data_IF_644312764159
#
_entry.id   IF_644312764159
#
_cell.length_a   1.000
_cell.length_b   1.000
_cell.length_c   1.000
_cell.angle_alpha   90.00
_cell.angle_beta   90.00
_cell.angle_gamma   90.00
#
_symmetry.space_group_name_H-M   'P 1'
#
loop_
_entity.id
_entity.type
_entity.pdbx_description
1 polymer ?
#
# COMPACT_ATOMS: atom_id res chain seq x y z
N UNK A 1 -26.00 -42.09 -50.27
CA UNK A 1 -25.07 -41.63 -50.24
C UNK A 1 -24.95 -40.65 -48.90
N UNK A 2 -24.99 -40.61 -47.90
CA UNK A 2 -25.12 -39.81 -46.87
C UNK A 2 -23.54 -39.08 -46.27
N UNK A 3 -23.87 -38.10 -46.44
CA UNK A 3 -21.88 -37.53 -46.58
C UNK A 3 -22.30 -36.93 -44.69
N UNK A 4 -21.08 -37.34 -44.35
CA UNK A 4 -21.05 -37.16 -43.02
C UNK A 4 -20.27 -35.68 -42.75
N UNK A 5 -20.46 -34.80 -42.12
CA UNK A 5 -19.81 -33.79 -41.93
C UNK A 5 -19.08 -33.69 -40.45
N UNK A 6 -17.70 -33.52 -40.90
CA UNK A 6 -16.59 -34.03 -39.70
C UNK A 6 -17.19 -32.29 -39.19
N UNK A 7 -17.34 -32.51 -38.39
CA UNK A 7 -17.16 -30.91 -37.46
C UNK A 7 -15.96 -30.76 -36.90
N UNK A 8 -14.93 -30.45 -37.12
CA UNK A 8 -13.31 -29.57 -36.25
C UNK A 8 -13.80 -29.10 -34.98
N UNK A 9 -13.61 -29.84 -34.12
CA UNK A 9 -13.57 -29.61 -32.48
C UNK A 9 -12.07 -28.98 -32.66
N UNK A 10 -12.15 -27.62 -33.10
CA UNK A 10 -11.20 -26.71 -32.46
C UNK A 10 -11.07 -26.71 -31.06
N UNK A 11 -10.40 -27.53 -30.39
CA UNK A 11 -9.84 -27.28 -28.87
C UNK A 11 -9.16 -25.95 -28.22
N UNK A 12 -10.02 -24.84 -28.22
CA UNK A 12 -9.84 -23.83 -27.93
C UNK A 12 -9.42 -24.12 -26.11
N UNK A 13 -8.22 -24.25 -26.13
CA UNK A 13 -6.85 -24.42 -24.71
C UNK A 13 -7.70 -23.09 -24.10
N UNK A 14 -8.36 -23.59 -23.06
CA UNK A 14 -9.06 -22.26 -22.13
C UNK A 14 -7.87 -22.21 -21.44
N UNK A 15 -6.58 -21.37 -21.74
CA UNK A 15 -5.62 -21.10 -20.51
C UNK A 15 -6.21 -20.22 -19.16
N UNK A 16 -6.48 -21.11 -18.17
CA UNK A 16 -7.21 -20.57 -16.71
C UNK A 16 -6.20 -20.09 -16.40
N UNK A 17 -6.69 -18.77 -16.03
CA UNK A 17 -5.92 -17.78 -15.36
C UNK A 17 -5.27 -17.81 -13.92
N UNK A 18 -3.75 -18.42 -13.85
CA UNK A 18 -3.09 -19.17 -12.73
C UNK A 18 -3.62 -17.94 -11.66
N UNK A 19 -3.71 -18.59 -10.43
CA UNK A 19 -5.14 -17.44 -9.76
C UNK A 19 -3.73 -16.87 -9.29
N UNK A 20 -3.69 -15.58 -9.44
CA UNK A 20 -2.46 -14.64 -8.80
C UNK A 20 -1.93 -15.26 -7.15
N UNK A 21 -2.77 -15.80 -5.93
CA UNK A 21 -2.26 -15.96 -5.08
C UNK A 21 -1.27 -17.05 -4.97
N UNK A 22 -1.23 -17.70 -6.04
CA UNK A 22 0.16 -18.70 -6.12
C UNK A 22 1.34 -18.57 -6.43
N UNK A 23 1.30 -17.07 -7.03
CA UNK A 23 2.57 -16.69 -7.35
C UNK A 23 2.95 -15.53 -6.51
N UNK A 24 2.59 -15.27 -5.13
CA UNK A 24 2.81 -14.43 -4.06
C UNK A 24 2.79 -15.47 -3.13
N UNK A 25 3.23 -16.70 -2.88
CA UNK A 25 3.18 -17.57 -1.76
C UNK A 25 4.85 -18.48 -1.86
N UNK A 26 5.69 -18.06 -2.89
CA UNK A 26 6.96 -18.51 -2.93
C UNK A 26 7.78 -18.55 -2.13
N UNK A 27 8.33 -18.89 -0.70
CA UNK A 27 9.09 -18.59 -0.19
C UNK A 27 10.57 -18.85 -1.27
N UNK A 28 12.00 -18.60 -0.72
CA UNK A 28 12.80 -18.46 -1.71
C UNK A 28 13.31 -20.30 -2.02
N UNK A 29 12.91 -20.81 -2.96
CA UNK A 29 13.93 -21.79 -3.54
C UNK A 29 15.30 -22.06 -2.71
N UNK A 30 14.96 -23.72 -2.12
CA UNK A 30 16.37 -24.36 -2.10
C UNK A 30 17.55 -23.92 -2.85
N UNK A 31 18.48 -23.42 -2.63
CA UNK A 31 19.92 -23.35 -3.68
C UNK A 31 19.78 -21.94 -4.31
N UNK A 32 18.74 -21.15 -3.86
CA UNK A 32 18.47 -19.45 -4.40
C UNK A 32 20.09 -18.76 -3.52
N UNK A 33 20.53 -17.91 -4.88
CA UNK A 33 21.10 -17.29 -3.92
C UNK A 33 21.14 -15.87 -3.65
N UNK A 34 21.85 -15.05 -2.44
CA UNK A 34 21.10 -14.07 -1.30
C UNK A 34 22.08 -13.42 -1.77
N UNK A 35 23.03 -13.12 -2.65
CA UNK A 35 24.00 -11.75 -2.77
C UNK A 35 23.79 -11.53 -4.03
N UNK A 36 23.64 -10.36 -4.63
CA UNK A 36 23.50 -9.72 -5.60
C UNK A 36 24.31 -9.89 -6.51
N UNK A 37 25.16 -10.19 -8.01
CA UNK A 37 26.65 -9.88 -8.41
C UNK A 37 26.78 -8.28 -8.38
N UNK A 38 28.15 -8.01 -8.22
CA UNK A 38 28.12 -6.53 -8.22
C UNK A 38 28.80 -6.24 -9.35
N UNK A 39 28.22 -5.21 -10.49
CA UNK A 39 29.21 -4.53 -11.64
C UNK A 39 28.65 -3.53 -12.26
N UNK A 40 29.42 -2.95 -13.51
CA UNK A 40 28.32 -1.86 -14.03
C UNK A 40 27.26 -2.53 -14.98
N UNK A 41 27.45 -3.53 -15.44
CA UNK A 41 25.97 -4.27 -15.75
C UNK A 41 26.19 -5.99 -15.55
N UNK A 42 25.32 -6.14 -15.11
CA UNK A 42 25.27 -8.13 -14.68
C UNK A 42 24.06 -8.46 -15.29
N UNK A 43 24.11 -10.10 -15.73
CA UNK A 43 22.75 -10.68 -16.01
C UNK A 43 22.63 -11.98 -15.23
N UNK A 44 21.81 -11.76 -15.02
CA UNK A 44 20.95 -12.99 -14.46
C UNK A 44 20.57 -14.13 -15.12
N UNK A 45 21.24 -15.11 -14.96
CA UNK A 45 21.12 -16.44 -16.02
C UNK A 45 19.93 -17.46 -16.15
N UNK A 46 19.19 -17.10 -17.04
CA UNK A 46 18.25 -18.05 -17.09
C UNK A 46 18.23 -19.50 -16.16
N UNK A 47 17.28 -19.79 -15.39
CA UNK A 47 17.51 -20.67 -14.14
C UNK A 47 18.27 -20.67 -12.97
N UNK A 48 18.19 -19.17 -12.79
CA UNK A 48 19.05 -18.70 -11.58
C UNK A 48 18.23 -18.05 -11.13
N UNK A 49 17.62 -18.33 -9.74
CA UNK A 49 17.06 -17.56 -8.57
C UNK A 49 17.75 -17.08 -7.37
N UNK A 50 17.79 -15.90 -7.90
CA UNK A 50 18.41 -14.40 -6.73
C UNK A 50 17.36 -14.58 -5.91
N UNK A 51 17.19 -14.27 -4.47
CA UNK A 51 16.74 -14.42 -3.54
C UNK A 51 17.45 -13.47 -2.36
N UNK A 52 16.95 -12.01 -2.88
CA UNK A 52 17.61 -10.50 -1.57
C UNK A 52 17.06 -10.09 -0.57
N UNK A 53 17.67 -10.09 0.60
CA UNK A 53 16.34 -9.25 1.65
C UNK A 53 17.44 -8.30 2.38
N UNK A 54 17.42 -7.56 3.13
CA UNK A 54 18.02 -6.60 3.63
C UNK A 54 18.23 -4.56 2.90
N UNK A 55 18.77 -4.21 3.19
CA UNK A 55 19.12 -3.06 2.22
C UNK A 55 20.62 -3.22 0.95
N UNK A 56 19.94 -4.17 0.10
CA UNK A 56 21.00 -4.21 -1.07
C UNK A 56 21.39 -2.53 -1.42
N UNK A 57 22.15 -1.77 -1.51
CA UNK A 57 22.31 -0.88 -2.27
C UNK A 57 23.49 -0.82 -3.20
N UNK A 58 23.09 -1.40 -4.29
CA UNK A 58 24.19 -1.59 -5.97
C UNK A 58 23.20 -0.72 -6.80
N UNK A 59 22.79 0.41 -6.15
CA UNK A 59 22.60 1.74 -6.97
C UNK A 59 22.84 2.27 -8.44
N UNK A 60 24.37 1.69 -9.01
CA UNK A 60 25.11 2.02 -10.48
C UNK A 60 24.91 1.00 -11.29
N UNK A 61 24.74 -0.46 -10.59
CA UNK A 61 24.44 -1.69 -11.51
C UNK A 61 23.54 -2.08 -12.01
N UNK A 62 23.28 -2.17 -13.71
CA UNK A 62 22.52 -2.39 -14.35
C UNK A 62 22.38 -4.24 -14.50
N UNK A 63 21.13 -4.44 -14.13
CA UNK A 63 20.67 -5.69 -14.08
C UNK A 63 20.10 -6.41 -15.33
N UNK A 64 20.47 -7.08 -16.39
CA UNK A 64 19.81 -7.85 -17.10
C UNK A 64 18.62 -9.33 -16.24
N UNK A 65 17.92 -9.32 -16.49
CA UNK A 65 17.22 -10.04 -16.20
C UNK A 65 16.68 -11.53 -16.52
N UNK A 66 17.53 -12.68 -16.93
CA UNK A 66 16.71 -13.93 -17.39
C UNK A 66 16.17 -15.09 -16.79
N UNK A 67 16.47 -14.78 -15.38
CA UNK A 67 16.14 -15.65 -14.34
C UNK A 67 15.00 -15.56 -13.68
N UNK A 68 15.45 -15.65 -11.85
CA UNK A 68 14.17 -14.96 -11.07
C UNK A 68 14.94 -14.25 -10.44
N UNK A 69 14.33 -12.97 -9.96
CA UNK A 69 14.74 -12.21 -8.39
C UNK A 69 13.61 -11.70 -7.84
N UNK A 70 13.90 -12.67 -6.27
CA UNK A 70 12.69 -12.47 -5.43
C UNK A 70 13.28 -11.53 -4.24
N UNK A 71 12.48 -10.93 -3.87
CA UNK A 71 12.89 -9.65 -3.02
C UNK A 71 11.88 -9.74 -1.52
N UNK A 72 12.45 -10.82 -0.75
CA UNK A 72 11.96 -11.25 0.12
C UNK A 72 11.58 -9.61 1.58
N UNK A 73 12.14 -8.98 1.26
CA UNK A 73 12.13 -7.80 2.65
C UNK A 73 13.22 -6.87 2.52
N UNK A 74 12.57 -5.51 3.28
CA UNK A 74 13.55 -3.87 3.39
C UNK A 74 13.79 -3.98 1.80
N UNK A 75 14.11 -2.53 2.08
CA UNK A 75 14.17 -1.44 0.73
C UNK A 75 15.51 -1.94 -0.08
N UNK A 76 15.63 -2.95 -1.10
CA UNK A 76 16.54 -2.79 -1.96
C UNK A 76 16.64 -2.46 -3.20
N UNK A 77 17.91 -1.50 -3.45
CA UNK A 77 17.86 -0.52 -4.41
C UNK A 77 19.03 -0.92 -5.64
N UNK A 78 18.70 -1.39 -6.83
CA UNK A 78 19.46 -1.81 -8.12
C UNK A 78 19.57 -0.57 -9.08
N UNK A 79 20.30 -0.78 -9.43
CA UNK A 79 20.52 0.66 -11.28
C UNK A 79 19.11 0.65 -12.06
N UNK A 80 19.67 0.67 -13.35
CA UNK A 80 19.05 -0.09 -14.13
C UNK A 80 18.57 -1.69 -14.10
N UNK A 81 17.19 -1.53 -15.05
CA UNK A 81 16.71 -3.00 -14.94
C UNK A 81 16.38 -3.36 -16.94
N UNK A 82 16.92 -4.20 -17.17
CA UNK A 82 16.22 -4.94 -18.71
C UNK A 82 15.78 -6.36 -18.26
N UNK A 83 14.33 -6.18 -17.99
CA UNK A 83 13.69 -7.20 -17.41
C UNK A 83 13.74 -8.56 -19.30
N UNK A 84 14.17 -9.74 -19.59
CA UNK A 84 14.08 -10.49 -20.37
C UNK A 84 12.25 -11.14 -20.35
N UNK A 85 12.30 -11.73 -21.85
CA UNK A 85 10.86 -12.06 -21.83
C UNK A 85 10.79 -13.83 -20.83
N UNK A 86 11.53 -14.39 -20.51
CA UNK A 86 11.74 -15.43 -18.91
C UNK A 86 12.34 -14.74 -17.82
N UNK A 87 11.89 -13.62 -18.16
CA UNK A 87 12.81 -12.98 -16.67
C UNK A 87 11.41 -13.02 -16.06
N UNK A 88 11.80 -13.21 -14.28
CA UNK A 88 10.84 -13.13 -13.59
C UNK A 88 11.53 -12.08 -12.33
N UNK A 89 10.74 -10.56 -12.00
CA UNK A 89 10.83 -10.77 -10.97
C UNK A 89 9.73 -10.69 -9.74
N UNK A 90 9.69 -11.14 -8.34
CA UNK A 90 9.07 -11.40 -7.19
C UNK A 90 8.92 -10.56 -5.95
N UNK A 91 8.16 -9.70 -5.79
CA UNK A 91 8.70 -8.36 -4.60
C UNK A 91 7.77 -9.07 -3.65
N UNK A 92 8.23 -9.84 -2.56
CA UNK A 92 7.19 -10.69 -1.55
C UNK A 92 6.68 -9.89 -0.95
N UNK A 93 5.64 -10.48 -0.12
CA UNK A 93 5.21 -9.51 1.02
C UNK A 93 6.37 -8.94 2.21
N UNK A 94 6.67 -7.48 2.33
CA UNK A 94 7.01 -6.92 3.22
C UNK A 94 8.69 -6.70 2.36
N UNK A 95 8.83 -7.05 1.05
CA UNK A 95 9.75 -6.49 0.15
C UNK A 95 9.40 -5.44 -0.25
N UNK A 96 10.44 -5.10 -0.44
CA UNK A 96 10.66 -2.87 -1.03
C UNK A 96 11.78 -2.80 -2.69
N UNK A 97 11.49 -3.24 -3.55
CA UNK A 97 12.40 -3.13 -4.50
C UNK A 97 12.60 -1.75 -5.49
N UNK A 98 13.45 -1.21 -5.19
CA UNK A 98 13.83 0.36 -5.63
C UNK A 98 14.45 0.32 -7.05
N UNK A 99 14.13 0.65 -8.14
CA UNK A 99 14.86 0.80 -9.40
C UNK A 99 15.42 1.86 -9.44
N UNK A 100 16.62 2.81 -9.32
CA UNK A 100 16.78 3.67 -9.57
C UNK A 100 17.42 4.33 -10.84
N UNK A 101 17.46 3.39 -11.61
CA UNK A 101 17.61 3.57 -13.43
C UNK A 101 16.37 3.33 -14.15
N UNK A 102 16.81 3.02 -15.26
CA UNK A 102 15.19 2.70 -16.37
C UNK A 102 15.27 1.38 -16.01
N UNK A 103 13.74 0.79 -15.75
CA UNK A 103 13.27 -0.05 -15.97
C UNK A 103 12.55 -0.32 -17.41
N UNK A 104 13.31 -1.41 -18.61
CA UNK A 104 13.05 -1.89 -19.79
C UNK A 104 12.39 -3.43 -19.71
N UNK A 105 11.35 -3.60 -20.75
CA UNK A 105 11.15 -5.00 -21.15
C UNK A 105 11.80 -5.39 -22.39
N UNK A 106 11.68 -6.71 -22.45
CA UNK A 106 12.25 -7.16 -24.06
C UNK A 106 11.26 -6.89 -24.87
N UNK A 107 11.49 -6.08 -25.98
CA UNK A 107 10.65 -5.23 -27.09
C UNK A 107 9.90 -6.34 -28.39
N UNK A 108 10.21 -8.15 -27.79
CA UNK A 108 10.54 -8.62 -28.61
C UNK A 108 8.60 -9.15 -28.66
N UNK A 109 7.80 -9.13 -29.36
CA UNK A 109 6.29 -9.42 -29.85
C UNK A 109 5.97 -11.19 -29.72
N UNK A 110 5.19 -11.69 -29.32
CA UNK A 110 4.32 -11.32 -28.57
C UNK A 110 4.32 -11.69 -27.35
N UNK A 111 3.85 -10.82 -25.95
CA UNK A 111 4.13 -10.76 -24.65
C UNK A 111 4.24 -12.52 -24.03
N UNK A 112 5.04 -12.32 -23.30
CA UNK A 112 5.23 -13.72 -22.89
C UNK A 112 3.77 -13.91 -21.81
N UNK A 113 3.61 -15.59 -22.03
CA UNK A 113 2.35 -15.80 -21.40
C UNK A 113 2.45 -15.86 -19.84
N UNK A 114 3.38 -15.73 -19.18
CA UNK A 114 3.78 -15.19 -17.83
C UNK A 114 3.76 -14.28 -17.89
N UNK A 115 3.62 -14.03 -16.02
CA UNK A 115 3.65 -12.99 -15.59
C UNK A 115 5.00 -12.45 -15.26
N UNK A 116 5.75 -11.15 -15.58
CA UNK A 116 7.09 -11.48 -15.46
C UNK A 116 7.25 -10.33 -14.41
N UNK A 117 6.65 -9.48 -13.59
CA UNK A 117 6.67 -9.23 -12.74
C UNK A 117 5.52 -9.16 -11.48
N UNK A 118 5.93 -9.84 -10.47
CA UNK A 118 4.81 -9.94 -9.14
C UNK A 118 4.89 -8.78 -8.09
N UNK A 119 4.07 -8.00 -8.02
CA UNK A 119 3.95 -7.32 -6.53
C UNK A 119 3.06 -7.73 -5.41
N UNK A 120 3.55 -8.48 -4.70
CA UNK A 120 2.89 -9.44 -3.49
C UNK A 120 2.07 -8.07 -2.85
N UNK A 121 0.43 -8.65 -2.06
CA UNK A 121 0.34 -8.39 -0.90
C UNK A 121 1.48 -7.53 -0.23
N UNK A 122 1.75 -6.29 0.10
CA UNK A 122 2.18 -5.22 1.33
C UNK A 122 3.68 -5.35 0.46
N UNK A 123 3.64 -5.63 -0.82
CA UNK A 123 5.16 -5.69 -1.72
C UNK A 123 5.13 -4.64 -2.53
N UNK A 124 6.43 -3.65 -2.51
CA UNK A 124 6.64 -2.51 -3.10
C UNK A 124 7.28 -2.47 -3.67
N UNK A 125 7.36 -1.55 -5.53
CA UNK A 125 8.11 -1.27 -6.33
C UNK A 125 8.41 -0.60 -6.56
N UNK A 126 9.30 0.38 -6.64
CA UNK A 126 9.18 1.48 -6.78
C UNK A 126 10.46 1.56 -7.91
N UNK A 127 9.89 2.56 -9.28
CA UNK A 127 10.38 2.58 -10.17
C UNK A 127 10.84 4.49 -10.80
N UNK A 128 11.87 4.53 -10.16
CA UNK A 128 12.58 6.22 -10.26
C UNK A 128 12.70 6.76 -11.40
N UNK A 129 13.39 5.74 -12.02
CA UNK A 129 13.79 6.46 -13.94
C UNK A 129 12.43 6.22 -14.60
N UNK A 130 12.82 5.73 -16.04
CA UNK A 130 11.99 5.66 -17.03
C UNK A 130 11.31 4.12 -16.81
N UNK A 131 9.61 3.67 -17.22
CA UNK A 131 9.39 2.80 -16.89
C UNK A 131 8.96 2.70 -18.67
N UNK A 132 9.56 1.51 -19.22
CA UNK A 132 9.43 1.29 -20.83
C UNK A 132 8.74 0.04 -20.57
N UNK A 133 7.88 -0.65 -20.41
CA UNK A 133 7.02 -2.32 -19.91
C UNK A 133 7.46 -3.00 -21.09
N UNK A 134 7.54 -2.30 -22.59
CA UNK A 134 8.10 -3.23 -24.06
C UNK A 134 6.72 -4.29 -23.04
N UNK A 135 7.06 -5.99 -23.59
CA UNK A 135 6.14 -7.26 -24.08
C UNK A 135 6.48 -8.01 -21.93
N UNK A 136 6.29 -6.92 -21.56
CA UNK A 136 6.05 -7.41 -19.79
C UNK A 136 4.78 -7.57 -19.57
N UNK A 137 4.43 -8.83 -18.66
CA UNK A 137 3.10 -8.97 -17.95
C UNK A 137 3.62 -9.04 -16.49
N UNK A 138 1.99 -7.83 -15.87
CA UNK A 138 2.46 -7.56 -14.23
C UNK A 138 1.33 -8.41 -13.89
N UNK A 139 1.55 -8.83 -12.15
CA UNK A 139 0.46 -8.77 -11.68
C UNK A 139 0.91 -7.90 -10.50
N UNK A 140 -0.21 -7.09 -10.13
CA UNK A 140 0.04 -6.17 -8.57
C UNK A 140 -1.13 -6.79 -7.31
N UNK A 141 -0.49 -7.64 -6.38
CA UNK A 141 -1.59 -8.56 -5.32
C UNK A 141 -2.21 -7.62 -4.79
N UNK A 142 -3.11 -8.33 -3.62
CA UNK A 142 -4.08 -6.97 -3.36
C UNK A 142 -3.10 -6.42 -2.03
N UNK A 143 -3.15 -5.05 -1.92
CA UNK A 143 -2.37 -4.63 -1.21
C UNK A 143 -0.56 -4.29 -1.69
N UNK A 144 -0.50 -4.92 -2.68
CA UNK A 144 1.02 -4.28 -3.76
C UNK A 144 0.98 -3.01 -3.68
N UNK A 145 2.17 -2.72 -3.95
CA UNK A 145 2.11 -1.05 -4.28
C UNK A 145 3.17 -1.18 -5.61
N UNK A 146 2.63 -0.06 -6.63
CA UNK A 146 3.60 0.45 -8.01
C UNK A 146 3.73 1.62 -7.72
N UNK A 147 4.74 2.25 -7.79
CA UNK A 147 5.01 3.73 -7.78
C UNK A 147 6.02 3.64 -9.18
N UNK A 148 5.65 4.70 -9.77
CA UNK A 148 6.46 5.04 -11.03
C UNK A 148 6.87 6.80 -10.80
N UNK A 149 8.21 6.99 -10.91
CA UNK A 149 8.09 8.68 -10.15
C UNK A 149 8.66 9.12 -12.02
N UNK A 150 9.45 8.18 -12.48
CA UNK A 150 9.48 8.71 -13.87
C UNK A 150 8.55 8.50 -15.07
N UNK A 151 9.01 8.67 -16.28
CA UNK A 151 7.43 8.82 -17.46
C UNK A 151 7.36 7.11 -17.62
N UNK A 152 6.16 6.46 -17.99
CA UNK A 152 5.85 5.44 -18.08
C UNK A 152 5.28 4.88 -19.43
N UNK A 153 5.70 4.03 -20.45
CA UNK A 153 5.51 4.10 -21.63
C UNK A 153 5.10 2.63 -21.78
N UNK A 154 4.21 2.43 -22.77
CA UNK A 154 3.88 1.36 -23.47
C UNK A 154 3.43 1.17 -24.57
N UNK A 155 4.00 0.94 -26.04
CA UNK A 155 3.75 0.38 -27.13
C UNK A 155 3.02 -0.89 -27.46
N UNK A 156 2.88 -1.72 -26.95
CA UNK A 156 2.69 -3.70 -26.66
C UNK A 156 1.03 -2.97 -26.72
N UNK A 157 0.54 -3.92 -27.47
CA UNK A 157 -0.83 -3.99 -27.52
C UNK A 157 -1.56 -5.45 -26.82
N UNK A 158 -0.54 -6.73 -26.50
CA UNK A 158 -0.83 -7.44 -25.90
C UNK A 158 -0.42 -7.70 -24.77
N UNK A 159 0.33 -6.70 -23.69
CA UNK A 159 0.40 -6.95 -22.50
C UNK A 159 -0.64 -6.33 -21.46
N UNK A 160 -0.49 -7.14 -20.29
CA UNK A 160 -1.53 -7.23 -18.99
C UNK A 160 -0.84 -6.06 -18.03
N UNK A 161 -2.04 -5.79 -17.39
CA UNK A 161 -1.28 -5.26 -16.00
C UNK A 161 -2.75 -5.80 -14.55
N UNK A 162 -2.51 -7.19 -14.11
CA UNK A 162 -3.46 -7.51 -13.16
C UNK A 162 -3.31 -6.89 -11.83
N UNK A 163 -4.73 -6.20 -11.39
CA UNK A 163 -4.76 -5.72 -10.18
C UNK A 163 -5.60 -5.76 -9.27
N UNK A 164 -5.19 -6.49 -8.09
CA UNK A 164 -5.92 -7.02 -7.14
C UNK A 164 -6.42 -6.30 -5.79
N UNK A 165 -7.67 -6.63 -5.46
CA UNK A 165 -8.02 -5.30 -4.48
C UNK A 165 -7.58 -4.58 -3.45
N UNK A 166 -7.46 -3.70 -3.42
CA UNK A 166 -6.52 -2.87 -2.30
C UNK A 166 -4.66 -2.67 -3.19
N UNK A 167 -5.01 -2.65 -4.18
CA UNK A 167 -3.53 -2.69 -5.25
C UNK A 167 -3.48 -0.97 -5.20
N UNK A 168 -2.50 -0.30 -4.76
CA UNK A 168 -2.56 0.71 -5.63
C UNK A 168 -1.04 1.17 -6.37
N UNK A 169 -1.36 2.07 -7.88
CA UNK A 169 -0.60 2.53 -8.55
C UNK A 169 -0.72 3.75 -8.69
N UNK A 170 0.82 3.96 -8.05
CA UNK A 170 1.01 5.84 -8.38
C UNK A 170 1.96 5.96 -9.60
N UNK A 171 1.63 6.98 -10.04
CA UNK A 171 2.49 7.32 -11.48
C UNK A 171 2.84 8.92 -11.04
N UNK A 172 4.14 9.53 -11.22
CA UNK A 172 4.16 10.64 -11.27
C UNK A 172 4.81 11.43 -12.18
N UNK A 173 5.38 10.24 -12.89
CA UNK A 173 6.02 10.65 -15.00
C UNK A 173 4.65 10.82 -15.58
N UNK A 174 4.65 11.24 -16.97
CA UNK A 174 3.96 11.12 -18.29
C UNK A 174 3.68 9.67 -18.23
N UNK A 175 2.42 9.30 -18.34
CA UNK A 175 1.74 8.06 -18.70
C UNK A 175 2.01 8.10 -20.37
N UNK A 176 2.01 7.09 -21.72
CA UNK A 176 1.72 6.78 -22.88
C UNK A 176 1.66 5.15 -22.92
N UNK A 177 0.21 5.18 -23.09
CA UNK A 177 -0.46 3.53 -23.12
C UNK A 177 -1.11 3.90 -24.42
N UNK A 178 -0.51 2.61 -25.47
CA UNK A 178 -0.85 2.66 -26.64
C UNK A 178 -2.27 1.63 -26.66
N UNK A 179 -2.41 0.53 -25.52
CA UNK A 179 -3.14 -0.10 -25.48
C UNK A 179 -4.58 0.29 -24.55
N UNK A 180 -6.01 -0.09 -25.41
CA UNK A 180 -7.13 -0.15 -24.87
C UNK A 180 -7.60 -1.18 -23.63
N UNK A 181 -7.67 -1.26 -22.01
CA UNK A 181 -7.83 -1.84 -21.60
C UNK A 181 -6.44 -2.46 -20.98
N UNK A 182 -5.97 -1.61 -20.41
CA UNK A 182 -4.51 -1.85 -20.01
C UNK A 182 -4.33 -2.63 -18.77
N UNK A 183 -5.15 -2.38 -17.77
CA UNK A 183 -5.79 -2.75 -15.96
C UNK A 183 -6.16 -3.98 -16.66
N UNK A 184 -6.33 -5.45 -15.75
CA UNK A 184 -7.32 -5.92 -15.42
C UNK A 184 -7.50 -6.33 -13.99
N UNK A 185 -8.74 -5.79 -13.78
CA UNK A 185 -8.87 -6.09 -12.50
C UNK A 185 -9.59 -7.57 -12.05
N UNK A 186 -8.77 -8.14 -10.95
CA UNK A 186 -9.06 -9.32 -10.71
C UNK A 186 -9.63 -9.82 -9.33
N UNK A 187 -10.29 -8.43 -9.00
CA UNK A 187 -11.54 -8.80 -7.66
C UNK A 187 -12.41 -8.08 -7.66
N UNK A 188 -13.34 -7.90 -6.84
CA UNK A 188 -14.89 -6.77 -6.99
C UNK A 188 -14.20 -5.63 -5.55
N UNK A 189 -13.17 -5.91 -5.15
CA UNK A 189 -12.44 -4.75 -4.36
C UNK A 189 -11.98 -3.66 -4.92
N UNK A 190 -12.03 -2.74 -4.22
CA UNK A 190 -11.71 -1.09 -4.82
C UNK A 190 -10.04 -1.46 -4.80
N UNK A 191 -9.57 -0.81 -5.80
CA UNK A 191 -7.84 -0.63 -6.25
C UNK A 191 -7.98 0.69 -6.43
N UNK A 192 -6.37 1.46 -6.29
CA UNK A 192 -6.10 2.50 -7.02
C UNK A 192 -5.25 2.89 -7.82
N UNK A 193 -5.34 4.30 -8.32
CA UNK A 193 -4.78 4.23 -9.58
C UNK A 193 -4.30 5.95 -8.85
N UNK A 194 -3.09 6.65 -8.69
CA UNK A 194 -2.81 7.91 -8.35
C UNK A 194 -2.16 8.51 -9.80
N UNK A 195 -2.08 9.55 -10.59
CA UNK A 195 -1.58 9.67 -11.30
C UNK A 195 -1.15 11.01 -11.37
N UNK A 196 0.11 11.83 -11.30
CA UNK A 196 0.11 13.35 -10.95
C UNK A 196 0.49 13.96 -12.10
N UNK A 197 0.74 13.98 -13.10
CA UNK A 197 0.68 14.43 -14.58
C UNK A 197 0.15 13.69 -15.79
N UNK A 198 0.05 14.57 -16.90
CA UNK A 198 -0.40 14.14 -18.09
C UNK A 198 0.18 12.85 -18.41
N UNK A 199 -1.68 12.29 -19.48
CA UNK A 199 -1.24 10.64 -19.76
C UNK A 199 -1.98 11.04 -21.20
N UNK A 200 -1.25 10.09 -21.72
CA UNK A 200 -1.88 9.53 -23.23
C UNK A 200 -2.52 8.13 -23.07
N UNK A 201 -3.82 7.51 -23.14
CA UNK A 201 -3.79 6.37 -23.16
C UNK A 201 -5.12 6.15 -24.64
N UNK A 202 -5.00 5.08 -25.25
CA UNK A 202 -5.71 4.59 -26.15
C UNK A 202 -7.05 3.84 -25.57
N UNK A 203 -8.48 4.83 -25.42
CA UNK A 203 -9.32 4.08 -24.72
C UNK A 203 -9.05 3.74 -23.34
N UNK A 204 -9.79 2.91 -22.54
CA UNK A 204 -10.36 2.55 -21.03
C UNK A 204 -8.71 2.60 -20.87
N UNK A 205 -8.79 2.78 -19.60
CA UNK A 205 -7.44 2.59 -18.64
C UNK A 205 -7.93 0.84 -17.85
N UNK A 206 -9.21 0.43 -17.60
CA UNK A 206 -9.45 -1.16 -17.11
C UNK A 206 -10.21 -1.56 -18.61
N UNK A 207 -10.17 -3.05 -18.16
CA UNK A 207 -10.27 -4.03 -19.29
C UNK A 207 -11.95 -4.24 -19.10
N UNK A 208 -12.50 -3.80 -17.46
CA UNK A 208 -13.56 -3.40 -17.37
C UNK A 208 -14.52 -2.46 -17.70
N UNK A 209 -13.70 -1.80 -18.08
CA UNK A 209 -14.33 -0.17 -18.60
C UNK A 209 -15.57 0.28 -17.84
N UNK A 210 -16.72 0.80 -17.85
CA UNK A 210 -17.52 1.35 -17.04
C UNK A 210 -17.70 0.23 -16.22
N UNK A 211 -17.32 -0.99 -15.73
CA UNK A 211 -17.32 -1.93 -14.84
C UNK A 211 -16.68 -1.91 -13.84
N UNK A 212 -15.29 -0.69 -13.61
CA UNK A 212 -14.09 -0.54 -12.75
C UNK A 212 -14.18 -0.22 -11.86
N UNK A 213 -13.41 -0.93 -10.51
CA UNK A 213 -13.73 -0.67 -9.55
C UNK A 213 -12.38 -0.21 -8.77
N UNK A 214 -11.60 0.27 -9.66
CA UNK A 214 -10.64 1.48 -9.77
C UNK A 214 -11.53 2.76 -9.04
N UNK A 215 -10.50 3.21 -8.11
CA UNK A 215 -10.76 4.57 -7.30
C UNK A 215 -10.15 5.29 -7.05
N UNK A 216 -9.99 6.40 -7.85
CA UNK A 216 -9.07 7.15 -8.68
C UNK A 216 -9.20 8.85 -7.61
N UNK A 217 -8.19 9.46 -7.59
CA UNK A 217 -8.02 11.35 -6.51
C UNK A 217 -7.13 11.93 -7.58
N UNK A 218 -7.31 13.16 -7.57
CA UNK A 218 -6.39 14.21 -8.53
C UNK A 218 -6.67 15.53 -7.38
N UNK A 219 -5.43 16.05 -7.00
CA UNK A 219 -4.98 17.51 -7.50
C UNK A 219 -3.83 18.09 -7.82
N UNK A 220 -3.44 18.82 -8.41
CA UNK A 220 -2.11 19.35 -9.30
C UNK A 220 -2.43 18.63 -10.74
N UNK A 221 -2.52 19.92 -11.88
CA UNK A 221 -2.99 19.80 -13.08
C UNK A 221 -2.62 17.95 -13.80
N UNK A 222 -3.39 17.76 -14.14
CA UNK A 222 -3.87 16.12 -14.55
C UNK A 222 -2.94 14.97 -13.76
N UNK A 223 -4.51 15.16 -13.04
CA UNK A 223 -4.59 13.08 -12.81
C UNK A 223 -6.21 13.00 -13.44
N UNK A 224 -6.42 11.67 -14.16
CA UNK A 224 -7.52 11.53 -15.11
C UNK A 224 -8.30 10.41 -14.35
N UNK A 225 -9.64 10.96 -14.81
CA UNK A 225 -10.49 9.58 -14.28
C UNK A 225 -10.54 8.98 -16.17
N UNK A 226 -11.36 7.91 -16.03
CA UNK A 226 -12.20 7.28 -17.01
C UNK A 226 -13.76 7.38 -15.94
N UNK A 227 -14.46 8.49 -15.92
CA UNK A 227 -15.78 8.50 -16.88
C UNK A 227 -16.21 10.07 -17.11
N UNK A 228 -16.28 10.21 -18.44
CA UNK A 228 -17.77 10.22 -19.06
C UNK A 228 -17.92 9.44 -20.30
N UNK A 229 -19.11 9.44 -20.74
CA UNK A 229 -19.34 8.81 -21.72
C UNK A 229 -18.64 9.34 -23.14
N UNK A 230 -17.89 9.89 -23.01
CA UNK A 230 -17.15 10.98 -24.32
C UNK A 230 -16.22 10.54 -24.61
N UNK A 231 -15.16 9.49 -24.27
CA UNK A 231 -13.76 9.71 -24.69
C UNK A 231 -12.56 10.86 -23.74
N UNK A 232 -13.17 11.29 -23.00
CA UNK A 232 -12.21 12.61 -22.51
C UNK A 232 -12.43 12.57 -21.77
N UNK A 233 -11.02 12.14 -20.78
CA UNK A 233 -10.61 12.16 -19.69
C UNK A 233 -10.53 13.68 -19.63
N UNK A 234 -11.30 14.63 -18.11
CA UNK A 234 -11.52 15.79 -18.09
C UNK A 234 -11.26 15.52 -16.17
N UNK A 235 -9.86 16.14 -15.96
CA UNK A 235 -9.88 15.95 -14.43
C UNK A 235 -10.73 16.37 -13.12
N UNK A 236 -10.81 15.70 -12.62
CA UNK A 236 -11.53 15.62 -11.38
C UNK A 236 -10.95 16.49 -9.84
N UNK A 237 -11.19 17.04 -9.37
CA UNK A 237 -10.31 17.66 -7.80
C UNK A 237 -11.14 16.95 -6.40
N UNK A 238 -11.48 16.06 -6.47
CA UNK A 238 -11.46 15.81 -5.17
C UNK A 238 -10.23 14.85 -4.31
N UNK A 239 -9.76 14.84 -3.46
CA UNK A 239 -8.92 14.29 -2.44
C UNK A 239 -9.44 13.26 -1.12
N UNK A 240 -10.93 13.36 -1.16
CA UNK A 240 -11.64 12.53 -0.36
C UNK A 240 -12.22 11.14 -0.21
N UNK A 241 -11.50 10.89 -1.44
CA UNK A 241 -10.98 9.52 -1.86
C UNK A 241 -9.52 8.78 -1.64
N UNK A 242 -8.78 9.43 -0.96
CA UNK A 242 -6.89 9.09 -1.53
C UNK A 242 -7.29 8.65 0.27
N UNK A 243 -6.19 7.87 -0.13
CA UNK A 243 -5.83 7.44 1.14
C UNK A 243 -5.31 8.17 2.17
N UNK A 244 -5.36 7.87 3.43
CA UNK A 244 -5.66 9.31 4.67
C UNK A 244 -3.87 9.13 4.62
N UNK A 245 -3.37 10.65 4.10
CA UNK A 245 -2.10 11.07 4.14
C UNK A 245 -1.71 11.24 2.55
N UNK A 246 -2.02 10.93 1.63
CA UNK A 246 -1.51 11.37 0.43
C UNK A 246 -1.59 12.61 0.40
N UNK A 247 -0.81 13.01 -0.03
CA UNK A 247 -1.36 14.70 -0.84
C UNK A 247 -0.56 14.87 -2.23
N UNK A 248 -0.07 16.45 -2.63
CA UNK A 248 -0.41 16.28 -4.06
C UNK A 248 1.47 15.90 -4.41
N UNK A 249 2.39 15.37 -3.56
CA UNK A 249 3.54 15.46 -3.75
C UNK A 249 4.10 13.35 -4.15
N UNK A 250 4.77 13.75 -5.54
CA UNK A 250 5.23 12.27 -5.29
C UNK A 250 5.67 11.31 -5.16
N UNK A 251 4.92 10.32 -5.00
CA UNK A 251 5.07 8.95 -3.84
C UNK A 251 4.51 9.08 -2.54
N UNK A 252 3.89 10.00 -1.98
CA UNK A 252 3.13 10.20 -0.61
C UNK A 252 1.98 9.08 -0.84
N UNK A 253 1.40 8.89 -1.65
CA UNK A 253 -0.14 8.04 -2.11
C UNK A 253 0.54 6.38 -1.46
N UNK A 254 2.03 6.32 -2.57
CA UNK A 254 2.45 4.79 -2.37
C UNK A 254 3.15 4.97 -0.84
N UNK A 255 3.63 5.90 -0.23
CA UNK A 255 4.29 5.85 0.74
C UNK A 255 3.59 5.47 2.11
N UNK A 256 2.59 6.55 1.96
CA UNK A 256 1.34 6.19 3.12
C UNK A 256 0.69 5.15 2.98
N UNK A 257 0.34 4.43 1.51
CA UNK A 257 -0.23 3.02 1.52
C UNK A 257 0.41 1.84 2.14
N UNK A 258 1.55 2.30 2.13
CA UNK A 258 2.77 1.04 1.88
C UNK A 258 3.26 1.18 3.52
N UNK A 259 3.00 2.22 4.60
CA UNK A 259 2.97 2.56 5.62
C UNK A 259 1.34 1.87 6.34
N UNK A 260 0.90 1.45 5.37
CA UNK A 260 -0.63 1.68 6.35
C UNK A 260 -0.84 0.13 5.71
N UNK A 261 -0.43 -0.42 5.25
CA UNK A 261 -0.57 -2.24 4.58
C UNK A 261 0.46 -2.77 4.63
N UNK A 262 1.78 -2.75 4.84
CA UNK A 262 2.95 -3.17 5.33
C UNK A 262 2.79 -3.55 6.55
N UNK A 263 3.30 -4.82 7.47
CA UNK A 263 2.22 -5.55 8.27
C UNK A 263 3.32 -4.59 9.84
N UNK A 264 2.60 -3.47 9.81
CA UNK A 264 3.13 -2.70 11.24
C UNK A 264 4.04 -3.51 12.00
N UNK A 265 5.53 -3.54 12.08
CA UNK A 265 6.02 -4.23 12.83
C UNK A 265 5.45 -3.82 14.21
N UNK A 266 4.88 -2.67 14.55
CA UNK A 266 4.04 -2.35 15.44
C UNK A 266 2.94 -2.81 15.85
N UNK A 267 2.79 -3.99 16.72
CA UNK A 267 1.47 -4.11 16.89
C UNK A 267 0.86 -3.44 17.63
N UNK A 268 1.32 -2.99 18.76
CA UNK A 268 0.39 -2.05 19.55
C UNK A 268 0.94 -0.97 19.75
N UNK A 269 0.66 0.26 19.99
CA UNK A 269 1.04 1.22 20.49
C UNK A 269 0.21 2.27 21.20
N UNK A 270 -0.16 2.43 22.57
CA UNK A 270 -0.75 2.59 23.43
C UNK A 270 -0.05 3.70 24.36
N UNK A 271 -1.01 4.12 25.02
CA UNK A 271 -0.64 5.28 26.91
C UNK A 271 -1.66 4.59 27.41
N UNK A 272 -1.09 4.86 28.79
CA UNK A 272 -1.86 4.50 30.13
C UNK A 272 -0.91 5.36 31.58
N UNK A 273 -1.83 6.02 32.34
CA UNK A 273 -1.77 6.56 33.00
C UNK A 273 -0.96 5.52 34.49
N UNK A 274 0.28 5.67 35.05
CA UNK A 274 0.29 5.23 36.69
C UNK A 274 1.07 6.94 37.29
N UNK A 275 -0.21 6.86 38.14
CA UNK A 275 -0.38 8.27 39.10
C UNK A 275 0.18 9.52 37.79
N UNK A 276 1.13 10.34 38.32
CA UNK A 276 1.57 11.44 37.80
C UNK A 276 2.25 11.04 36.27
N UNK A 277 2.57 10.05 36.01
CA UNK A 277 3.67 9.07 35.14
C UNK A 277 2.14 8.62 33.89
N UNK A 278 2.85 9.40 32.47
CA UNK A 278 2.26 8.70 31.32
C UNK A 278 3.35 7.62 30.50
N UNK A 279 2.73 6.55 30.59
CA UNK A 279 3.59 4.99 29.99
C UNK A 279 3.04 5.36 28.63
N UNK A 280 3.85 5.58 27.45
CA UNK A 280 3.67 5.35 26.03
C UNK A 280 4.22 4.22 25.85
N UNK A 281 3.69 2.37 25.92
CA UNK A 281 4.23 1.65 24.94
C UNK A 281 4.49 1.41 23.49
N UNK A 282 4.90 0.76 22.95
CA UNK A 282 4.93 0.07 21.58
C UNK A 282 5.37 -1.25 21.75
N UNK A 283 4.77 -2.11 21.10
CA UNK A 283 4.68 -3.84 21.22
C UNK A 283 4.99 -3.69 19.80
N UNK A 284 6.12 -4.67 19.94
CA UNK A 284 7.20 -5.34 18.09
C UNK A 284 7.23 -6.04 17.95
N UNK A 285 6.67 -7.03 16.82
CA UNK A 285 7.41 -8.96 16.60
C UNK A 285 9.20 -8.39 16.65
N UNK A 286 9.36 -9.72 17.52
CA UNK A 286 11.03 -10.13 17.80
C UNK A 286 11.08 -11.08 16.36
N UNK A 287 12.41 -10.14 16.31
CA UNK A 287 13.02 -10.53 14.71
C UNK A 287 13.63 -9.15 14.13
N UNK A 288 12.67 -8.24 14.20
CA UNK A 288 13.50 -6.53 13.70
C UNK A 288 14.74 -6.22 14.47
N UNK A 289 15.68 -6.28 13.54
CA UNK A 289 16.80 -5.14 14.55
C UNK A 289 16.90 -3.80 14.21
N UNK A 290 16.27 -3.01 14.72
CA UNK A 290 16.65 -1.85 14.78
C UNK A 290 17.68 -1.50 15.18
N UNK A 291 18.45 -0.32 14.53
CA UNK A 291 19.83 0.57 15.32
C UNK A 291 19.46 1.28 16.12
N UNK A 292 18.07 2.05 15.77
CA UNK A 292 18.02 3.09 17.15
C UNK A 292 15.95 3.17 16.91
N UNK A 293 15.83 3.58 18.09
CA UNK A 293 14.61 3.75 18.09
C UNK A 293 13.58 5.32 18.79
N UNK A 294 12.34 5.99 18.92
CA UNK A 294 12.81 6.96 19.42
C UNK A 294 11.06 7.35 19.39
N UNK A 295 10.72 7.95 20.46
CA UNK A 295 9.56 8.62 20.74
C UNK A 295 9.92 10.01 19.85
N UNK A 296 8.70 10.13 19.27
CA UNK A 296 8.40 11.38 19.02
C UNK A 296 7.18 12.19 19.24
N UNK A 297 7.53 13.46 19.72
CA UNK A 297 6.04 14.08 20.19
C UNK A 297 5.68 15.10 19.13
N UNK A 298 4.35 16.05 18.75
CA UNK A 298 3.96 17.11 17.94
C UNK A 298 2.66 17.35 19.17
N UNK A 299 2.75 18.56 19.38
CA UNK A 299 1.76 19.56 19.08
C UNK A 299 0.86 19.93 18.51
N UNK A 300 0.83 19.89 17.53
CA UNK A 300 -0.54 19.66 16.07
C UNK A 300 -0.59 18.43 15.81
N UNK A 301 0.02 17.37 15.87
CA UNK A 301 0.14 15.95 15.35
C UNK A 301 0.37 16.20 13.90
N UNK A 302 1.07 16.94 13.50
CA UNK A 302 1.80 17.42 11.91
C UNK A 302 3.15 17.54 12.26
N UNK A 303 3.34 18.03 12.33
CA UNK A 303 5.01 18.29 13.00
C UNK A 303 6.15 17.15 14.23
N UNK A 304 6.80 16.33 13.57
CA UNK A 304 7.14 15.49 14.86
C UNK A 304 8.22 15.49 14.81
N UNK A 305 8.34 15.73 16.60
CA UNK A 305 10.25 15.94 17.02
C UNK A 305 10.44 14.97 18.01
N UNK A 306 11.90 14.33 18.07
CA UNK A 306 12.33 13.50 18.50
C UNK A 306 11.90 14.00 20.19
N UNK A 307 11.44 13.54 21.22
CA UNK A 307 11.59 14.13 22.24
C UNK A 307 12.55 12.85 23.09
N UNK A 308 13.44 13.55 24.33
CA UNK A 308 14.36 13.23 24.93
C UNK A 308 13.96 11.78 26.04
N UNK A 309 12.92 10.75 25.58
CA UNK A 309 12.84 10.48 26.97
C UNK A 309 13.30 8.88 26.05
N UNK A 310 14.32 8.08 26.57
CA UNK A 310 14.46 7.08 26.30
C UNK A 310 13.71 5.69 26.96
N UNK A 311 13.33 4.93 26.20
CA UNK A 311 12.94 3.55 26.11
C UNK A 311 13.60 2.30 26.97
N UNK A 312 12.83 2.27 27.84
CA UNK A 312 12.69 0.83 28.78
C UNK A 312 12.60 -0.50 27.54
N UNK A 313 13.82 -0.97 26.59
CA UNK A 313 13.00 -2.20 26.26
C UNK A 313 12.93 -3.55 27.16
N UNK A 314 11.87 -4.24 26.67
CA UNK A 314 11.63 -5.68 27.41
C UNK A 314 11.14 -6.67 26.42
N UNK A 315 11.82 -8.04 26.52
CA UNK A 315 11.15 -9.52 25.79
C UNK A 315 10.11 -10.00 26.25
N UNK A 316 8.55 -9.70 25.97
CA UNK A 316 7.95 -11.00 26.18
C UNK A 316 7.03 -11.54 25.86
N UNK A 317 6.63 -13.21 25.43
CA UNK A 317 5.88 -13.64 24.67
C UNK A 317 5.91 -13.51 23.41
N UNK A 318 7.27 -13.39 22.54
CA UNK A 318 7.66 -12.87 21.26
C UNK A 318 7.78 -11.74 20.72
N UNK A 319 7.33 -10.78 21.70
CA UNK A 319 7.05 -9.05 21.20
C UNK A 319 8.75 -8.64 22.31
N UNK A 320 9.04 -7.44 21.52
CA UNK A 320 9.78 -6.49 22.07
C UNK A 320 8.90 -5.12 22.43
N UNK A 321 8.80 -4.82 23.76
CA UNK A 321 8.11 -4.19 23.94
C UNK A 321 8.90 -2.54 24.53
N UNK A 322 8.71 -1.43 24.02
CA UNK A 322 9.33 -0.46 24.15
C UNK A 322 8.49 0.98 25.44
N UNK A 323 8.79 0.63 26.09
CA UNK A 323 8.07 1.33 27.04
C UNK A 323 8.77 2.84 27.52
N UNK A 324 7.88 3.82 27.32
CA UNK A 324 8.66 5.57 27.74
C UNK A 324 7.86 6.17 29.01
N UNK A 325 8.89 6.25 29.98
CA UNK A 325 7.63 6.94 31.29
C UNK A 325 8.12 8.71 30.44
N UNK A 326 7.00 9.01 30.78
CA UNK A 326 7.12 11.04 30.47
C UNK A 326 6.08 11.51 31.74
N UNK A 327 6.40 12.70 32.62
CA UNK A 327 5.76 13.62 33.18
C UNK A 327 3.83 13.46 32.44
N UNK A 328 3.30 13.51 33.04
CA UNK A 328 1.81 14.22 32.99
C UNK A 328 1.57 14.89 32.16
N UNK A 329 2.61 16.19 32.47
CA UNK A 329 1.90 16.76 31.19
C UNK A 329 2.24 17.06 29.91
N UNK A 330 3.26 16.37 29.64
CA UNK A 330 3.19 15.41 28.28
C UNK A 330 1.64 14.81 27.75
N UNK A 331 1.06 14.66 28.45
CA UNK A 331 -0.07 13.88 28.38
C UNK A 331 -1.14 15.11 27.04
N UNK A 332 -0.78 15.95 26.91
CA UNK A 332 -1.20 17.20 25.87
C UNK A 332 -0.86 17.11 24.26
N UNK A 333 0.38 16.42 24.42
CA UNK A 333 0.78 15.97 23.02
C UNK A 333 0.69 15.06 22.00
N UNK A 334 0.72 15.38 20.72
CA UNK A 334 0.65 13.50 19.97
C UNK A 334 1.66 13.20 19.89
N UNK A 335 1.63 11.62 20.32
CA UNK A 335 2.88 10.92 20.00
C UNK A 335 2.90 10.12 18.55
N UNK A 336 4.29 9.78 18.30
CA UNK A 336 4.77 8.42 17.57
C UNK A 336 5.60 7.72 17.94
N UNK A 337 5.91 6.59 17.41
CA UNK A 337 6.97 5.71 17.70
C UNK A 337 7.61 5.64 16.27
N UNK A 338 8.98 5.61 16.28
CA UNK A 338 9.59 5.83 15.25
C UNK A 338 10.85 4.68 15.72
N UNK A 339 10.90 4.00 14.76
CA UNK A 339 12.22 2.98 14.24
C UNK A 339 13.23 3.00 13.55
N UNK A 340 14.40 3.09 13.16
CA UNK A 340 15.48 3.05 12.29
C UNK A 340 16.61 2.40 12.23
N UNK A 341 16.59 2.16 10.83
CA UNK A 341 17.98 1.27 10.66
C UNK A 341 18.68 2.46 9.71
N UNK A 342 20.03 1.91 9.07
CA UNK A 342 21.06 2.70 7.98
C UNK A 342 20.09 2.93 6.99
N UNK A 343 18.91 2.57 6.68
CA UNK A 343 18.66 2.67 5.08
C UNK A 343 16.77 2.71 5.04
N UNK A 344 16.46 2.03 6.36
CA UNK A 344 14.73 1.80 6.61
C UNK A 344 14.28 2.67 7.88
N UNK A 345 13.22 3.08 7.70
CA UNK A 345 12.23 3.48 9.10
C UNK A 345 10.99 3.56 9.19
N UNK A 346 10.90 2.67 10.33
CA UNK A 346 9.12 2.33 10.43
C UNK A 346 8.54 3.42 10.85
N UNK A 347 7.02 3.80 11.43
CA UNK A 347 6.71 4.52 12.30
C UNK A 347 5.05 3.76 12.86
N UNK A 348 5.12 3.82 14.23
CA UNK A 348 3.80 3.95 14.40
C UNK A 348 2.67 4.71 13.80
N UNK A 349 1.35 3.87 14.05
CA UNK A 349 0.36 5.61 13.49
C UNK A 349 0.02 6.58 15.40
N UNK A 350 -0.47 7.40 14.87
CA UNK A 350 0.20 8.80 15.55
C UNK A 350 -0.89 8.63 17.16
N UNK A 351 -0.47 8.31 17.98
CA UNK A 351 -1.27 8.57 19.37
C UNK A 351 -1.87 9.91 19.99
N UNK A 352 -3.10 10.01 19.51
CA UNK A 352 -3.68 11.21 20.03
C UNK A 352 -3.26 11.67 21.73
N UNK A 353 -3.43 13.51 21.90
CA UNK A 353 -3.12 13.58 23.44
C UNK A 353 -4.17 12.97 24.89
N UNK A 354 -3.71 12.54 25.70
CA UNK A 354 -5.05 11.95 26.54
C UNK A 354 -5.23 12.80 27.31
N UNK A 355 -4.65 14.48 27.89
CA UNK A 355 -5.30 15.30 28.67
C UNK A 355 -6.15 15.92 27.49
N UNK A 356 -7.42 16.36 28.32
CA UNK A 356 -8.37 17.18 27.79
C UNK A 356 -8.17 18.32 27.00
N UNK A 357 -8.32 18.93 25.88
CA UNK A 357 -8.28 20.44 24.84
C UNK A 357 -8.24 20.10 23.78
N UNK A 358 -7.99 18.85 23.35
CA UNK A 358 -8.19 18.62 21.76
C UNK A 358 -10.06 18.34 21.14
N UNK A 359 -9.84 19.22 20.79
CA UNK A 359 -11.02 20.04 20.20
C UNK A 359 -11.19 19.10 18.81
N UNK A 360 -11.09 17.75 19.04
CA UNK A 360 -11.56 16.82 18.21
C UNK A 360 -12.12 15.69 17.74
N UNK A 361 -13.34 14.83 17.10
CA UNK A 361 -13.66 13.76 17.16
C UNK A 361 -12.13 12.65 16.58
N UNK A 362 -12.19 11.45 16.99
CA UNK A 362 -10.96 10.82 17.35
C UNK A 362 -11.50 9.80 16.77
N UNK A 363 -10.41 8.54 16.55
CA UNK A 363 -10.86 7.13 16.13
C UNK A 363 -9.91 6.62 16.49
N UNK A 364 -9.50 5.52 17.39
CA UNK A 364 -8.55 4.76 17.17
C UNK A 364 -8.02 3.29 17.66
N UNK A 365 -7.00 2.42 18.01
CA UNK A 365 -6.41 2.80 17.15
C UNK A 365 -6.44 2.39 15.62
N UNK A 366 -5.49 2.84 14.50
CA UNK A 366 -5.82 2.76 13.51
C UNK A 366 -4.53 2.37 12.63
N UNK A 367 -4.22 1.12 12.85
CA UNK A 367 -5.53 0.33 12.14
C UNK A 367 -6.11 -0.76 13.57
N UNK A 368 -7.07 -1.17 13.53
CA UNK A 368 -7.93 -1.96 14.34
C UNK A 368 -8.04 -3.05 13.81
N UNK A 369 -7.68 -3.77 14.83
CA UNK A 369 -8.25 -5.30 14.91
C UNK A 369 -9.42 -5.53 15.66
N UNK A 370 -9.49 -5.79 17.19
CA UNK A 370 -10.79 -5.96 17.54
C UNK A 370 -11.71 -5.11 18.61
N UNK A 371 -11.27 -3.76 18.60
CA UNK A 371 -11.64 -3.07 19.28
C UNK A 371 -11.46 -1.51 18.88
N UNK A 372 -12.74 -0.55 18.45
CA UNK A 372 -12.36 0.63 17.97
C UNK A 372 -12.45 1.63 19.00
N UNK A 373 -12.06 2.22 19.70
CA UNK A 373 -12.30 3.67 20.39
C UNK A 373 -12.82 4.64 19.91
N UNK A 374 -13.41 5.48 20.21
CA UNK A 374 -13.79 6.74 19.68
C UNK A 374 -13.81 7.78 20.43
N UNK A 375 -12.62 9.33 20.38
CA UNK A 375 -12.75 10.17 21.54
C UNK A 375 -13.47 10.87 20.93
N UNK A 376 -15.02 11.47 21.40
CA UNK A 376 -15.70 12.50 20.81
C UNK A 376 -15.89 13.66 22.27
N UNK A 377 -15.56 15.01 21.62
CA UNK A 377 -15.30 16.08 22.63
C UNK A 377 -16.72 16.46 23.33
N UNK A 378 -16.75 16.77 24.55
CA UNK A 378 -17.32 16.97 25.34
C UNK A 378 -18.29 17.91 24.98
N UNK A 379 -18.11 18.94 24.12
CA UNK A 379 -18.56 20.07 23.38
C UNK A 379 -19.21 19.44 21.83
N UNK A 380 -18.94 18.47 21.62
CA UNK A 380 -20.08 17.73 20.14
C UNK A 380 -20.79 16.95 20.35
N UNK A 381 -22.58 17.32 20.09
CA UNK A 381 -23.48 17.15 20.13
C UNK A 381 -23.72 15.52 18.98
N UNK A 382 -23.02 15.10 19.46
CA UNK A 382 -23.25 13.93 18.41
C UNK A 382 -24.41 12.76 19.30
N UNK A 383 -25.02 12.00 18.23
CA UNK A 383 -25.81 11.21 19.17
C UNK A 383 -26.12 9.86 18.03
N UNK A 384 -25.18 10.08 17.45
CA UNK A 384 -25.46 8.59 15.90
C UNK A 384 -23.72 8.48 15.24
N UNK A 385 -23.12 7.41 15.57
CA UNK A 385 -22.29 7.10 14.30
C UNK A 385 -22.60 5.54 13.63
N UNK A 386 -22.12 5.88 12.43
CA UNK A 386 -22.30 4.41 11.67
C UNK A 386 -21.08 4.06 10.88
N UNK A 387 -20.54 2.68 11.41
CA UNK A 387 -19.50 2.44 10.30
C UNK A 387 -19.96 1.43 9.15
N UNK A 388 -18.84 1.72 8.35
CA UNK A 388 -19.67 1.29 6.59
C UNK A 388 -18.23 0.89 6.33
N UNK A 389 -18.08 0.02 5.51
CA UNK A 389 -17.11 -0.86 4.73
C UNK A 389 -16.96 0.03 3.70
N UNK A 390 -15.51 0.15 2.78
CA UNK A 390 -14.94 0.51 1.70
C UNK A 390 -16.50 0.70 0.57
N UNK A 391 -17.67 -0.18 0.63
CA UNK A 391 -18.48 -0.09 -0.41
C UNK A 391 -19.29 0.73 -0.09
N UNK A 392 -19.23 1.35 1.06
CA UNK A 392 -20.34 2.23 1.52
C UNK A 392 -21.29 1.65 2.48
N UNK A 393 -21.27 -0.04 2.32
CA UNK A 393 -22.40 -0.72 3.01
C UNK A 393 -22.20 -0.55 4.49
N UNK A 394 -22.83 -0.47 5.10
CA UNK A 394 -23.43 -0.39 6.91
C UNK A 394 -22.86 -1.38 7.42
N UNK A 395 -21.97 -1.84 7.94
CA UNK A 395 -21.09 -2.38 8.91
C UNK A 395 -21.56 -2.57 10.43
N UNK A 396 -22.40 -1.34 10.79
CA UNK A 396 -22.30 -0.79 12.13
C UNK A 396 -22.93 -0.24 12.60
N UNK A 397 -23.95 0.32 13.98
CA UNK A 397 -24.33 1.69 14.15
C UNK A 397 -24.46 1.28 15.41
N UNK A 398 -24.05 2.68 15.84
CA UNK A 398 -23.21 3.39 17.09
C UNK A 398 -24.35 4.34 17.96
N UNK A 399 -24.73 4.29 18.75
CA UNK A 399 -25.63 5.10 19.75
C UNK A 399 -23.85 5.74 20.69
N UNK A 400 -24.20 7.43 20.85
CA UNK A 400 -23.06 8.24 21.36
C UNK A 400 -23.82 8.53 22.47
N UNK A 401 -23.50 8.17 23.83
CA UNK A 401 -23.83 9.07 25.06
C UNK A 401 -23.51 10.81 24.68
N UNK A 402 -24.42 11.15 25.23
CA UNK A 402 -24.50 12.82 25.07
C UNK A 402 -23.89 13.31 25.78
N UNK A 403 -23.21 12.85 26.60
CA UNK A 403 -21.70 13.69 27.56
C UNK A 403 -20.74 13.72 26.68
N UNK A 404 -20.56 12.88 25.51
CA UNK A 404 -19.15 12.39 24.56
C UNK A 404 -18.33 11.38 25.43
N UNK A 405 -17.14 11.66 25.13
CA UNK A 405 -16.11 10.89 25.85
C UNK A 405 -15.23 9.62 24.87
N UNK A 406 -14.70 9.01 25.92
CA UNK A 406 -14.14 7.93 25.16
C UNK A 406 -15.36 7.01 25.01
N UNK A 407 -15.81 5.91 24.24
CA UNK A 407 -16.38 5.34 23.46
C UNK A 407 -15.73 3.97 22.54
N UNK A 408 -15.36 2.80 23.52
CA UNK A 408 -15.08 1.66 23.11
C UNK A 408 -15.99 0.34 22.01
N UNK A 409 -15.26 0.33 21.09
CA UNK A 409 -16.74 -0.36 20.15
C UNK A 409 -15.72 -1.60 19.90
N UNK A 410 -16.60 -2.50 20.37
CA UNK A 410 -15.84 -4.25 19.91
C UNK A 410 -16.44 -4.08 18.16
N UNK A 411 -15.55 -4.71 17.02
CA UNK A 411 -15.66 -4.66 15.84
C UNK A 411 -15.96 -6.07 15.76
N UNK A 412 -17.49 -6.24 14.83
CA UNK A 412 -18.28 -7.10 14.35
C UNK A 412 -17.00 -8.68 13.88
N UNK A 413 -16.91 -9.70 14.82
CA UNK A 413 -16.30 -10.99 13.77
C UNK A 413 -16.14 -11.07 12.20
N UNK A 414 -15.15 -11.55 12.15
CA UNK A 414 -15.28 -11.76 10.33
C UNK A 414 -15.46 -10.69 9.51
N UNK A 415 -15.55 -9.35 10.15
CA UNK A 415 -15.26 -8.45 9.15
C UNK A 415 -13.98 -8.39 8.21
N UNK A 416 -13.49 -8.26 6.45
CA UNK A 416 -12.22 -7.73 6.00
C UNK A 416 -11.41 -7.29 6.26
N UNK A 417 -10.21 -7.81 5.83
CA UNK A 417 -9.51 -6.87 6.24
C UNK A 417 -9.65 -5.74 4.93
N UNK A 418 -9.23 -4.09 5.63
CA UNK A 418 -9.49 -2.97 4.21
C UNK A 418 -9.78 -1.49 5.41
N UNK A 419 -9.99 -0.87 4.43
CA UNK A 419 -11.05 0.47 4.64
C UNK A 419 -12.12 0.62 5.48
N UNK A 420 -12.66 1.37 6.18
CA UNK A 420 -13.35 1.21 7.02
C UNK A 420 -13.80 2.51 7.10
N UNK A 421 -15.23 3.23 7.02
CA UNK A 421 -15.18 4.64 7.51
C UNK A 421 -16.74 4.66 8.86
N UNK A 422 -16.07 5.96 9.50
CA UNK A 422 -17.14 5.99 10.75
C UNK A 422 -17.45 7.33 10.37
N UNK A 423 -19.13 7.96 10.69
CA UNK A 423 -19.76 8.95 10.30
C UNK A 423 -20.57 8.61 11.43
N UNK A 424 -20.06 10.08 11.85
CA UNK A 424 -21.10 10.99 13.11
C UNK A 424 -22.09 12.01 12.75
N UNK A 425 -23.30 11.65 13.44
CA UNK A 425 -24.44 12.58 12.84
C UNK A 425 -24.31 13.27 14.59
N UNK A 426 -25.20 14.53 14.51
CA UNK A 426 -25.33 14.92 15.47
C UNK A 426 -27.29 15.36 15.58
N UNK A 427 -27.58 16.18 16.68
CA UNK A 427 -29.06 16.52 16.15
C UNK A 427 -29.11 17.41 14.65
N UNK A 428 -30.65 17.39 14.80
CA UNK A 428 -30.73 18.23 13.27
C UNK A 428 -30.22 19.11 12.50
N UNK A 429 -29.27 20.13 12.89
CA UNK A 429 -27.96 20.56 12.50
C UNK A 429 -26.86 20.81 12.62
N UNK A 430 -26.09 19.70 13.13
CA UNK A 430 -24.91 19.52 13.26
C UNK A 430 -24.08 18.77 12.09
N UNK A 431 -22.56 19.15 12.10
CA UNK A 431 -21.48 18.74 10.42
C UNK A 431 -21.89 17.26 11.01
N UNK A 432 -21.92 16.63 9.57
CA UNK A 432 -21.46 15.74 9.75
C UNK A 432 -19.78 15.24 9.53
N UNK A 433 -19.04 14.77 10.74
CA UNK A 433 -17.90 14.45 10.46
C UNK A 433 -17.57 12.42 9.79
N UNK A 434 -16.58 13.02 9.00
CA UNK A 434 -16.26 11.16 8.40
C UNK A 434 -14.96 10.79 8.83
N UNK A 435 -14.45 9.84 9.32
CA UNK A 435 -13.16 9.72 9.76
C UNK A 435 -12.90 7.98 9.30
N UNK A 436 -12.40 7.62 9.14
CA UNK A 436 -11.43 6.64 8.09
C UNK A 436 -10.00 5.96 9.13
N UNK A 437 -10.69 4.36 9.10
CA UNK A 437 -9.65 3.59 9.52
C UNK A 437 -9.45 2.38 9.01
N UNK A 438 -8.34 1.75 9.31
CA UNK A 438 -8.08 0.62 8.67
C UNK A 438 -8.59 -0.93 9.25
N UNK A 439 -9.35 -2.03 9.18
CA UNK A 439 -9.77 -2.94 10.09
C UNK A 439 -8.40 -4.12 9.83
N UNK A 440 -7.59 -4.32 10.58
CA UNK A 440 -6.44 -5.73 10.27
C UNK A 440 -7.18 -6.79 10.78
N UNK A 441 -5.77 -8.05 10.71
CA UNK A 441 -7.04 -9.34 11.29
C UNK A 441 -7.27 -9.50 12.53
#
# INVERSE_FOLDING_TARGET
MKRLCLANLSIAGVVLPIALTAQCTGTCPSGALTTLPSGTSVTIPAGTTYCVSGSVVNKTTSYVINGTLIVQGGPDTIGSVTLSRTGVIDVQTGGHLVVSGTFTGDPTTPAPAITNVNVCNEGVLNITGAFQQQEINMAIASGGVLLVQGSWSTNASDVTIDIGPSALIEICGVVTVSKNGFLTETGTGTSYLFQHTGGTYNGWISTAQNASNIDWTSVAPSAFATHPAARTCNGCGNLTLAPPGADNNCGDAAATYANIILPLQVINFYESMQGDTLLITTDVATGSRWTATALMASPDGRSFAKTAYAAVESVSAGLVHFTYSLPFKQADQYFQWKAWTAGDSIQSWVLPPLLTGASGLRVYPNPASTVLYLRIPQDKAFTTATLTDNTGRLVRQITIPAQGGLISIDLPAGLSQGLYFITFRGDRAQPVALKVFIKQR
#
